data_IF_307956925308
#
_entry.id   IF_307956925308
#
_cell.length_a   1.000
_cell.length_b   1.000
_cell.length_c   1.000
_cell.angle_alpha   90.00
_cell.angle_beta   90.00
_cell.angle_gamma   90.00
#
_symmetry.space_group_name_H-M   'P 1'
#
loop_
_entity.id
_entity.type
_entity.pdbx_description
1 polymer ?
#
# COMPACT_ATOMS: atom_id res chain seq x y z
N UNK A 1 14.46 -23.06 -25.10
CA UNK A 1 13.41 -23.17 -24.38
C UNK A 1 13.24 -21.23 -24.11
N UNK A 2 13.34 -20.10 -24.59
CA UNK A 2 12.98 -19.31 -24.79
C UNK A 2 12.52 -18.31 -25.85
N UNK A 3 12.67 -19.85 -27.15
CA UNK A 3 12.12 -18.85 -27.96
C UNK A 3 11.15 -18.21 -28.28
N UNK A 4 9.49 -19.07 -28.60
CA UNK A 4 8.81 -18.97 -28.78
C UNK A 4 8.37 -17.52 -27.89
N UNK A 5 8.53 -17.35 -26.96
CA UNK A 5 7.90 -16.20 -26.49
C UNK A 5 8.96 -14.85 -26.49
N UNK A 6 10.01 -14.79 -26.71
CA UNK A 6 10.77 -14.39 -27.93
C UNK A 6 10.51 -13.87 -29.31
N UNK A 7 9.79 -14.38 -29.87
CA UNK A 7 9.57 -14.86 -31.09
C UNK A 7 8.33 -13.80 -31.01
N UNK A 8 7.66 -14.46 -30.65
CA UNK A 8 5.95 -13.51 -30.24
C UNK A 8 5.99 -12.08 -29.78
N UNK A 9 6.89 -12.23 -28.87
CA UNK A 9 7.12 -10.70 -28.47
C UNK A 9 7.75 -9.44 -29.01
N UNK A 10 8.06 -10.10 -30.31
CA UNK A 10 8.96 -9.64 -31.67
C UNK A 10 7.92 -9.70 -32.65
N UNK A 11 6.97 -10.66 -32.96
CA UNK A 11 5.91 -10.38 -33.80
C UNK A 11 5.06 -9.45 -33.70
N UNK A 12 4.97 -8.89 -35.41
CA UNK A 12 3.81 -7.99 -35.34
C UNK A 12 2.63 -8.38 -34.92
N UNK A 13 2.24 -9.65 -34.74
CA UNK A 13 0.58 -9.81 -34.01
C UNK A 13 0.93 -9.96 -32.42
N UNK A 14 1.44 -9.26 -31.67
CA UNK A 14 1.91 -9.25 -30.13
C UNK A 14 1.07 -7.71 -29.90
N UNK A 15 1.40 -6.56 -30.98
CA UNK A 15 0.97 -5.58 -30.61
C UNK A 15 -0.65 -5.77 -30.83
N UNK A 16 -1.44 -6.44 -31.40
CA UNK A 16 -2.83 -6.61 -31.77
C UNK A 16 -3.66 -7.22 -30.82
N UNK A 17 -2.88 -8.33 -30.16
CA UNK A 17 -3.22 -9.15 -28.98
C UNK A 17 -3.00 -7.86 -27.85
N UNK A 18 -2.12 -7.29 -27.45
CA UNK A 18 -1.89 -6.46 -26.13
C UNK A 18 -2.80 -5.26 -26.66
N UNK A 19 -3.28 -4.75 -27.61
CA UNK A 19 -4.40 -4.13 -27.55
C UNK A 19 -5.70 -4.33 -27.03
N UNK A 20 -5.88 -6.25 -27.00
CA UNK A 20 -7.32 -6.80 -26.69
C UNK A 20 -6.60 -7.11 -25.04
N UNK A 21 -5.74 -6.56 -25.00
CA UNK A 21 -5.27 -7.37 -23.67
C UNK A 21 -5.59 -5.58 -22.30
N UNK A 22 -5.04 -4.30 -23.43
CA UNK A 22 -5.33 -3.15 -22.60
C UNK A 22 -6.61 -2.74 -22.12
N UNK A 23 -7.55 -3.29 -22.77
CA UNK A 23 -8.57 -3.11 -21.88
C UNK A 23 -8.79 -3.94 -20.69
N UNK A 24 -8.70 -4.95 -20.41
CA UNK A 24 -8.59 -5.58 -19.27
C UNK A 24 -7.61 -5.11 -18.39
N UNK A 25 -6.65 -4.56 -18.89
CA UNK A 25 -5.41 -4.14 -17.76
C UNK A 25 -6.30 -2.92 -17.49
N UNK A 26 -6.62 -1.93 -18.13
CA UNK A 26 -7.43 -0.86 -17.76
C UNK A 26 -8.41 -0.72 -17.05
N UNK A 27 -8.95 -1.38 -17.25
CA UNK A 27 -9.95 -2.02 -16.04
C UNK A 27 -9.80 -2.70 -14.53
N UNK A 28 -8.91 -3.31 -14.43
CA UNK A 28 -8.31 -3.70 -13.66
C UNK A 28 -7.38 -2.87 -12.24
N UNK A 29 -7.01 -2.05 -13.68
CA UNK A 29 -5.69 -1.11 -12.81
C UNK A 29 -6.60 0.20 -12.37
N UNK A 30 -7.96 0.32 -13.49
CA UNK A 30 -9.33 1.18 -12.35
C UNK A 30 -9.56 0.72 -11.34
N UNK A 31 -10.18 -0.61 -10.97
CA UNK A 31 -10.73 -1.60 -9.34
C UNK A 31 -8.93 -1.35 -9.03
N UNK A 32 -8.35 -1.12 -8.99
CA UNK A 32 -7.10 -1.48 -8.56
C UNK A 32 -6.50 0.41 -8.04
N UNK A 33 -6.97 1.12 -8.35
CA UNK A 33 -7.08 2.90 -8.07
C UNK A 33 -5.67 2.95 -8.85
N UNK A 34 -5.01 2.28 -9.54
CA UNK A 34 -3.88 2.31 -10.46
C UNK A 34 -3.92 3.31 -11.85
N UNK A 35 -3.60 4.75 -11.42
CA UNK A 35 -3.29 5.60 -12.11
C UNK A 35 -2.00 4.77 -13.31
N UNK A 36 -1.89 4.66 -14.61
CA UNK A 36 -1.22 4.70 -15.76
C UNK A 36 -1.07 5.63 -15.91
N UNK A 37 0.70 5.96 -15.67
CA UNK A 37 1.48 7.21 -16.45
C UNK A 37 1.32 6.88 -18.32
N UNK A 38 1.22 8.01 -18.80
CA UNK A 38 0.58 8.45 -20.27
C UNK A 38 -0.96 8.34 -20.12
N UNK A 39 -2.03 8.03 -19.24
CA UNK A 39 -3.07 7.90 -19.96
C UNK A 39 -4.49 9.14 -18.94
N UNK A 40 -2.88 10.56 -18.44
CA UNK A 40 -3.75 11.63 -17.68
C UNK A 40 -3.90 12.75 -18.61
N UNK A 41 -3.58 12.86 -19.88
CA UNK A 41 -3.54 14.44 -20.82
C UNK A 41 -4.62 13.71 -22.11
N UNK A 42 -5.49 13.84 -22.35
CA UNK A 42 -6.41 14.61 -23.37
C UNK A 42 -6.70 13.78 -24.50
N UNK A 43 -6.74 12.09 -24.39
CA UNK A 43 -7.08 11.96 -25.72
C UNK A 43 -8.60 11.76 -25.20
N UNK A 44 -9.48 12.18 -25.73
CA UNK A 44 -11.29 11.86 -25.64
C UNK A 44 -11.59 10.63 -26.20
N UNK A 45 -10.64 10.24 -27.25
CA UNK A 45 -10.75 8.66 -27.57
C UNK A 45 -10.00 7.84 -26.83
N UNK A 46 -11.52 6.52 -26.74
CA UNK A 46 -10.94 5.57 -26.20
C UNK A 46 -9.93 3.84 -26.98
N UNK A 47 -9.76 4.64 -28.08
CA UNK A 47 -9.25 3.40 -28.73
C UNK A 47 -7.62 4.19 -28.49
N UNK A 48 -7.28 5.18 -28.33
CA UNK A 48 -5.55 6.02 -28.72
C UNK A 48 -4.63 5.66 -27.12
N UNK A 49 -6.42 5.86 -26.23
CA UNK A 49 -5.76 5.13 -24.72
C UNK A 49 -5.58 3.76 -24.52
N UNK A 50 -6.59 3.05 -24.98
CA UNK A 50 -5.72 1.49 -25.51
C UNK A 50 -4.64 1.39 -26.30
N UNK A 51 -4.04 2.02 -27.11
CA UNK A 51 -3.14 1.59 -27.91
C UNK A 51 -2.14 2.67 -27.08
N UNK A 52 -2.04 3.68 -25.95
CA UNK A 52 -0.57 3.84 -25.16
C UNK A 52 -1.01 2.45 -23.87
N UNK A 53 -1.67 1.90 -23.79
CA UNK A 53 -1.65 1.07 -22.55
C UNK A 53 -1.11 0.01 -22.99
N UNK A 54 -1.22 -0.53 -24.13
CA UNK A 54 -0.42 -2.07 -25.20
C UNK A 54 0.73 -1.67 -24.99
N UNK A 55 1.51 -0.21 -25.96
CA UNK A 55 2.57 0.50 -25.80
C UNK A 55 3.23 -0.29 -24.73
N UNK A 56 2.48 0.28 -23.35
CA UNK A 56 3.80 0.01 -22.02
C UNK A 56 3.47 -1.58 -21.75
N UNK A 57 2.56 -2.12 -21.91
CA UNK A 57 2.82 -3.50 -21.93
C UNK A 57 3.71 -4.58 -22.57
N UNK A 58 4.00 -3.59 -23.65
CA UNK A 58 4.70 -4.05 -24.61
C UNK A 58 6.66 -3.68 -24.37
N UNK A 59 6.70 -2.52 -23.71
CA UNK A 59 7.68 -2.14 -23.12
C UNK A 59 8.27 -2.75 -22.01
N UNK A 60 6.80 -3.17 -20.98
CA UNK A 60 7.43 -4.05 -20.25
C UNK A 60 7.54 -5.70 -20.03
N UNK A 61 7.29 -6.11 -21.38
CA UNK A 61 7.40 -7.28 -21.87
C UNK A 61 8.68 -7.87 -22.34
N UNK A 62 9.08 -6.30 -23.36
CA UNK A 62 10.34 -6.92 -23.50
C UNK A 62 11.69 -6.41 -22.46
N UNK A 63 11.33 -5.48 -21.21
CA UNK A 63 12.26 -5.01 -20.46
C UNK A 63 12.42 -6.65 -19.40
N UNK A 64 11.49 -7.47 -19.25
CA UNK A 64 11.36 -8.30 -18.50
C UNK A 64 11.66 -10.05 -18.80
N UNK A 65 11.73 -9.51 -20.24
CA UNK A 65 11.58 -11.16 -21.00
C UNK A 65 12.33 -11.65 -20.73
N UNK A 66 13.46 -11.74 -19.96
CA UNK A 66 14.30 -12.89 -19.32
C UNK A 66 13.65 -13.69 -18.37
N UNK A 67 12.89 -12.82 -17.24
CA UNK A 67 12.50 -13.13 -15.85
C UNK A 67 11.08 -13.91 -16.18
N UNK A 68 10.42 -13.50 -17.31
CA UNK A 68 9.12 -14.22 -17.52
C UNK A 68 8.86 -15.16 -18.75
N UNK A 69 9.85 -15.62 -19.32
CA UNK A 69 10.13 -16.27 -20.63
C UNK A 69 9.92 -17.85 -20.27
N UNK A 70 9.98 -18.38 -19.26
CA UNK A 70 9.93 -19.77 -18.66
C UNK A 70 8.73 -19.77 -18.80
N UNK A 71 7.69 -19.34 -17.92
CA UNK A 71 6.49 -19.63 -17.77
C UNK A 71 5.25 -18.95 -18.98
N UNK A 72 5.63 -17.62 -19.79
CA UNK A 72 5.00 -17.23 -20.79
C UNK A 72 5.15 -18.39 -22.16
N UNK A 73 6.39 -19.36 -22.26
CA UNK A 73 6.58 -19.75 -23.35
C UNK A 73 5.56 -21.01 -23.04
N UNK A 74 5.33 -21.35 -21.76
CA UNK A 74 4.40 -22.75 -21.35
C UNK A 74 3.21 -22.93 -21.35
N UNK A 75 2.70 -21.28 -21.17
CA UNK A 75 1.23 -20.99 -21.55
C UNK A 75 1.22 -20.78 -23.33
N UNK A 76 2.23 -20.22 -24.09
CA UNK A 76 1.60 -19.80 -25.72
C UNK A 76 1.90 -21.10 -26.12
N UNK A 77 2.87 -22.48 -25.93
CA UNK A 77 3.00 -23.89 -26.21
C UNK A 77 1.36 -24.79 -25.84
N UNK A 78 1.00 -24.32 -24.75
CA UNK A 78 -0.01 -24.83 -24.63
C UNK A 78 -1.43 -24.39 -25.39
N UNK A 79 -1.54 -23.54 -26.34
CA UNK A 79 -2.33 -22.75 -27.16
C UNK A 79 -3.25 -22.21 -26.48
N UNK A 80 -3.37 -22.07 -25.05
CA UNK A 80 -4.56 -21.23 -24.53
C UNK A 80 -4.13 -19.60 -24.27
N UNK A 81 -4.07 -18.78 -25.09
CA UNK A 81 -4.27 -17.34 -25.37
C UNK A 81 -5.19 -16.79 -24.01
N UNK A 82 -6.04 -17.42 -23.89
CA UNK A 82 -6.91 -16.57 -22.27
C UNK A 82 -5.86 -16.40 -21.59
N UNK A 83 -5.37 -17.70 -21.06
CA UNK A 83 -4.62 -17.84 -19.97
C UNK A 83 -3.20 -17.04 -20.34
N UNK A 84 -2.34 -16.93 -21.03
CA UNK A 84 -1.59 -16.05 -21.62
C UNK A 84 -1.54 -14.67 -21.28
N UNK A 85 -2.72 -14.28 -21.66
CA UNK A 85 -3.21 -12.60 -21.67
C UNK A 85 -3.47 -12.53 -20.20
N UNK A 86 -3.80 -13.30 -19.28
CA UNK A 86 -4.41 -13.23 -18.28
C UNK A 86 -2.86 -13.10 -17.27
N UNK A 87 -2.34 -13.93 -17.50
CA UNK A 87 -0.73 -14.07 -16.91
C UNK A 87 -0.14 -12.32 -16.94
N UNK A 88 0.05 -12.10 -18.77
CA UNK A 88 0.31 -10.80 -18.86
C UNK A 88 -0.18 -9.84 -18.17
N UNK A 89 -1.90 -9.26 -17.97
CA UNK A 89 -2.06 -8.67 -17.26
C UNK A 89 -1.56 -8.58 -15.50
N UNK A 90 -1.69 -9.47 -15.20
CA UNK A 90 -1.01 -9.93 -13.53
C UNK A 90 0.18 -9.65 -13.82
N UNK A 91 0.97 -9.67 -14.42
CA UNK A 91 2.38 -9.24 -14.29
C UNK A 91 2.71 -8.43 -14.64
N UNK A 92 2.22 -7.69 -15.51
CA UNK A 92 2.19 -5.76 -15.50
C UNK A 92 1.59 -4.84 -14.32
N UNK A 93 0.81 -5.24 -13.91
CA UNK A 93 -0.11 -4.91 -12.10
C UNK A 93 0.59 -5.32 -11.43
N UNK A 94 1.06 -6.26 -11.18
CA UNK A 94 2.43 -6.99 -10.09
C UNK A 94 3.44 -5.72 -9.77
N UNK A 95 4.02 -5.77 -11.42
CA UNK A 95 5.13 -4.66 -11.21
C UNK A 95 4.95 -3.11 -11.00
N UNK A 96 3.80 -2.64 -11.89
CA UNK A 96 3.25 -1.44 -11.48
C UNK A 96 3.07 -1.14 -9.85
N UNK A 97 2.49 -2.20 -9.29
CA UNK A 97 2.15 -2.03 -7.56
C UNK A 97 3.61 -2.47 -7.14
N UNK A 98 4.32 -3.12 -7.54
CA UNK A 98 6.18 -3.30 -7.28
C UNK A 98 7.09 -1.74 -7.09
N UNK A 99 7.20 -1.04 -8.61
CA UNK A 99 7.67 -0.37 -8.59
C UNK A 99 6.40 1.10 -7.92
N UNK A 100 5.67 1.57 -7.48
CA UNK A 100 5.06 1.86 -6.80
C UNK A 100 5.19 1.72 -5.49
N UNK A 101 5.43 0.55 -4.80
CA UNK A 101 6.36 0.06 -3.56
C UNK A 101 7.40 0.28 -3.14
N UNK A 102 8.45 0.48 -4.24
CA UNK A 102 10.17 0.61 -4.70
C UNK A 102 10.00 2.60 -4.09
N UNK A 103 9.12 2.58 -5.49
CA UNK A 103 9.32 4.81 -5.26
C UNK A 103 8.38 5.41 -4.35
N UNK A 104 7.86 4.56 -3.72
CA UNK A 104 6.74 5.07 -2.36
C UNK A 104 7.76 5.78 -1.69
N UNK A 105 7.99 7.19 -1.30
CA UNK A 105 8.65 7.62 -0.08
C UNK A 105 8.14 7.13 1.29
N UNK A 106 6.82 7.29 1.29
CA UNK A 106 6.71 6.69 2.97
C UNK A 106 7.08 5.62 2.96
N UNK A 107 6.98 4.23 2.26
CA UNK A 107 7.53 3.05 2.40
C UNK A 107 9.15 2.69 2.31
N UNK A 108 9.65 3.30 1.43
CA UNK A 108 11.44 3.20 1.46
C UNK A 108 11.91 4.30 2.73
N UNK A 109 10.94 4.89 3.71
CA UNK A 109 11.55 5.55 4.86
C UNK A 109 10.89 4.42 5.58
N UNK A 110 10.20 4.25 6.13
CA UNK A 110 9.73 2.91 7.01
C UNK A 110 10.19 1.62 6.83
N UNK A 111 10.84 1.26 5.71
CA UNK A 111 11.79 -0.15 5.37
C UNK A 111 13.11 0.51 6.26
N UNK A 112 13.09 1.61 5.97
CA UNK A 112 14.94 2.04 6.63
C UNK A 112 14.52 2.20 8.47
N UNK A 113 13.55 2.55 8.19
CA UNK A 113 13.06 3.41 9.96
C UNK A 113 13.48 1.50 11.00
N UNK A 114 12.46 0.67 10.45
CA UNK A 114 11.89 -0.83 10.55
C UNK A 114 14.17 -1.40 10.56
N UNK A 115 14.42 -1.55 9.72
CA UNK A 115 15.73 -1.94 9.83
C UNK A 115 16.93 -1.28 10.63
N UNK A 116 17.02 0.09 10.84
CA UNK A 116 17.54 0.74 11.90
C UNK A 116 16.91 0.52 13.35
N UNK A 117 15.48 0.29 13.39
CA UNK A 117 15.28 0.27 14.71
C UNK A 117 15.29 -1.46 15.41
N UNK A 118 15.49 -2.20 14.50
CA UNK A 118 15.72 -3.56 14.96
C UNK A 118 17.40 -3.63 14.85
N UNK A 119 18.22 -2.85 14.73
CA UNK A 119 19.91 -3.02 14.69
C UNK A 119 20.09 -2.01 15.87
N UNK A 120 19.22 -0.71 16.62
CA UNK A 120 20.07 -0.02 17.29
C UNK A 120 20.01 -0.56 18.96
N UNK A 121 21.39 -0.39 19.32
CA UNK A 121 20.93 -0.65 20.54
C UNK A 121 20.14 -0.08 21.56
N UNK A 122 19.69 -0.43 22.68
CA UNK A 122 18.31 -0.05 23.58
C UNK A 122 17.10 0.37 23.12
N UNK A 123 16.95 -0.50 21.90
CA UNK A 123 15.42 -0.16 21.69
C UNK A 123 15.09 -1.77 21.33
N UNK A 124 14.29 -1.64 21.94
CA UNK A 124 13.30 -2.88 21.91
C UNK A 124 12.30 -3.35 21.16
N UNK A 125 12.46 -3.81 19.73
CA UNK A 125 12.30 -3.63 18.75
C UNK A 125 11.19 -5.06 18.57
N UNK A 126 10.14 -5.54 18.13
CA UNK A 126 9.43 -6.43 18.46
C UNK A 126 8.65 -6.92 17.15
N UNK A 127 8.51 -7.56 16.36
CA UNK A 127 7.90 -7.90 14.63
C UNK A 127 6.41 -8.94 15.34
N UNK A 128 5.21 -8.53 15.55
CA UNK A 128 4.04 -9.69 15.36
C UNK A 128 3.48 -9.58 14.39
N UNK A 129 3.67 -11.19 13.91
CA UNK A 129 2.54 -11.37 12.93
C UNK A 129 0.85 -11.17 13.00
N UNK A 130 1.07 -10.44 12.28
CA UNK A 130 -0.63 -9.91 12.13
C UNK A 130 -0.83 -8.29 12.44
N UNK A 131 0.54 -7.72 13.00
CA UNK A 131 0.34 -6.50 13.81
C UNK A 131 1.21 -5.22 13.19
N UNK A 132 2.39 -6.20 12.48
CA UNK A 132 3.27 -5.23 11.55
C UNK A 132 4.35 -5.21 13.00
N UNK A 133 5.54 -4.20 12.60
CA UNK A 133 5.95 -4.04 13.93
C UNK A 133 6.47 -2.65 14.48
N UNK A 134 6.98 -3.06 15.45
CA UNK A 134 6.67 -2.12 16.99
C UNK A 134 8.55 -2.08 17.53
N UNK A 135 8.34 -0.96 18.07
CA UNK A 135 9.71 -0.58 19.19
C UNK A 135 8.91 0.35 20.42
N UNK A 136 10.31 -0.01 21.25
CA UNK A 136 10.15 0.75 22.68
C UNK A 136 11.33 1.10 23.50
N UNK A 137 11.47 2.21 23.48
CA UNK A 137 12.81 2.63 24.65
C UNK A 137 12.46 2.39 25.80
N UNK A 138 12.10 1.11 26.36
CA UNK A 138 11.73 0.63 28.25
C UNK A 138 12.44 -0.63 28.45
N UNK A 139 12.74 -0.25 29.42
CA UNK A 139 13.44 -1.67 30.04
C UNK A 139 12.36 -2.59 30.56
N UNK A 140 11.17 -2.24 30.81
CA UNK A 140 9.93 -3.25 30.90
C UNK A 140 9.72 -4.37 29.96
N UNK A 141 9.72 -5.36 30.68
CA UNK A 141 9.83 -6.89 29.75
C UNK A 141 8.35 -6.90 29.47
N UNK A 142 7.27 -6.57 29.68
CA UNK A 142 5.91 -6.67 29.34
C UNK A 142 5.33 -5.57 29.10
N UNK A 143 5.08 -5.13 27.68
CA UNK A 143 4.66 -3.62 27.23
C UNK A 143 3.43 -4.44 26.30
N UNK A 144 2.03 -3.85 26.83
CA UNK A 144 1.20 -3.98 25.79
C UNK A 144 1.35 -3.31 24.37
N UNK A 145 0.71 -3.74 23.12
CA UNK A 145 0.49 -2.81 22.08
C UNK A 145 -0.31 -1.36 21.88
N UNK A 146 -0.01 -0.29 21.57
CA UNK A 146 -0.29 0.52 21.40
C UNK A 146 -2.13 0.17 20.95
N UNK A 147 -2.74 0.86 21.75
CA UNK A 147 -4.58 0.56 21.39
C UNK A 147 -4.75 0.80 19.90
N UNK A 148 -5.89 -0.08 18.96
CA UNK A 148 -5.47 0.85 17.68
C UNK A 148 -6.83 1.76 17.87
N UNK A 149 -7.34 2.33 18.81
CA UNK A 149 -8.05 3.75 18.98
C UNK A 149 -7.29 5.21 19.47
N UNK A 150 -5.54 4.46 19.72
CA UNK A 150 -4.89 5.30 19.74
C UNK A 150 -3.94 5.83 18.49
N UNK A 151 -3.82 4.88 17.51
CA UNK A 151 -3.59 5.08 15.99
C UNK A 151 -4.20 5.97 15.28
N UNK A 152 -2.92 6.24 14.60
CA UNK A 152 -3.46 7.70 13.45
C UNK A 152 -4.25 8.78 13.93
N UNK A 153 -3.41 9.15 15.23
CA UNK A 153 -3.60 10.55 15.32
C UNK A 153 -3.02 12.03 14.86
N UNK A 154 -3.91 12.71 14.87
CA UNK A 154 -3.60 14.11 14.32
C UNK A 154 -2.16 14.69 14.79
N UNK A 155 -0.86 14.17 14.37
CA UNK A 155 0.32 14.81 14.52
C UNK A 155 0.87 15.92 14.26
N UNK A 156 -0.89 17.04 13.46
CA UNK A 156 -0.16 18.20 13.26
C UNK A 156 0.12 18.97 14.42
N UNK A 157 -0.76 18.62 15.71
CA UNK A 157 -0.64 19.28 16.93
C UNK A 157 0.68 18.89 17.44
N UNK A 158 1.22 17.67 17.48
CA UNK A 158 2.89 17.48 18.05
C UNK A 158 3.43 17.84 17.64
N UNK A 159 4.58 18.35 18.64
CA UNK A 159 5.96 19.06 18.78
C UNK A 159 6.67 18.51 17.58
N UNK A 160 7.13 19.31 16.36
CA UNK A 160 7.94 18.99 15.62
C UNK A 160 9.41 18.45 16.62
N UNK A 161 10.66 17.45 16.03
CA UNK A 161 11.73 17.33 16.76
C UNK A 161 12.31 18.16 16.04
N UNK A 162 13.76 18.67 16.73
CA UNK A 162 14.75 19.26 16.52
C UNK A 162 16.01 18.59 15.74
N UNK A 163 15.33 17.97 14.20
CA UNK A 163 16.17 17.41 13.16
C UNK A 163 15.90 18.65 11.93
N UNK A 164 17.31 18.69 11.46
CA UNK A 164 17.07 19.37 10.11
C UNK A 164 16.58 18.57 9.20
N UNK A 165 15.53 19.17 8.20
CA UNK A 165 15.03 18.03 7.32
C UNK A 165 16.42 17.66 6.24
N UNK A 166 17.36 18.39 5.72
CA UNK A 166 18.08 17.71 4.95
C UNK A 166 19.27 16.47 5.74
N UNK A 167 18.76 16.16 6.97
CA UNK A 167 19.57 15.03 8.17
C UNK A 167 18.56 14.19 8.09
N UNK A 168 17.05 14.48 8.13
CA UNK A 168 15.93 13.48 8.25
C UNK A 168 15.88 11.81 7.78
N UNK A 169 17.00 11.85 7.19
CA UNK A 169 17.16 10.17 6.50
C UNK A 169 18.44 9.64 6.44
N UNK A 170 19.07 10.31 7.85
CA UNK A 170 20.98 10.01 8.13
C UNK A 170 20.35 9.09 9.83
N UNK A 171 21.48 7.88 9.57
CA UNK A 171 20.61 7.69 11.00
C UNK A 171 20.23 7.47 12.08
N UNK A 172 21.47 9.01 12.70
CA UNK A 172 21.33 9.00 13.61
C UNK A 172 19.77 10.44 14.14
N UNK A 173 19.90 11.07 12.66
CA UNK A 173 18.49 11.97 12.58
C UNK A 173 17.14 10.43 12.84
N UNK A 174 16.75 9.97 12.34
CA UNK A 174 16.11 8.85 12.32
C UNK A 174 16.13 8.36 13.73
N UNK A 175 16.95 7.77 14.52
CA UNK A 175 17.26 7.86 16.00
C UNK A 175 16.69 8.77 17.18
N UNK A 176 16.76 9.86 16.40
CA UNK A 176 16.35 11.13 17.12
C UNK A 176 15.17 11.38 17.12
N UNK A 177 14.26 10.99 16.00
CA UNK A 177 13.04 11.19 15.79
C UNK A 177 12.68 10.29 15.94
N UNK A 178 12.23 8.87 16.54
CA UNK A 178 12.16 7.68 16.95
C UNK A 178 12.17 8.06 18.61
N UNK A 179 13.11 8.40 18.93
CA UNK A 179 13.19 9.00 20.59
C UNK A 179 12.14 9.60 21.14
N UNK A 180 12.39 11.05 19.95
CA UNK A 180 11.34 12.43 20.64
C UNK A 180 9.71 11.78 20.27
N UNK A 181 9.09 10.79 19.07
CA UNK A 181 8.08 9.92 19.18
C UNK A 181 7.38 9.67 19.94
N UNK A 182 8.82 8.76 20.62
CA UNK A 182 8.46 8.12 22.24
C UNK A 182 8.19 8.65 23.08
N UNK A 183 9.29 9.86 23.48
CA UNK A 183 8.79 11.04 24.30
C UNK A 183 7.43 11.61 24.54
N UNK A 184 7.41 11.91 23.15
CA UNK A 184 6.08 12.71 22.92
C UNK A 184 4.43 11.69 23.10
N UNK A 185 4.82 10.50 22.86
CA UNK A 185 3.90 9.76 22.88
C UNK A 185 3.46 8.97 24.01
N UNK A 186 4.28 9.15 25.37
CA UNK A 186 4.63 8.76 26.90
C UNK A 186 3.38 10.17 27.39
N UNK A 187 3.73 11.40 26.82
CA UNK A 187 3.08 12.85 27.38
C UNK A 187 2.02 12.75 26.79
N UNK A 188 1.13 12.33 25.71
CA UNK A 188 -0.15 12.36 25.31
C UNK A 188 -0.77 11.29 25.86
N UNK A 189 -0.71 9.69 25.30
CA UNK A 189 -1.11 8.99 26.49
C UNK A 189 -1.32 8.24 27.90
N UNK A 190 0.01 8.97 28.12
CA UNK A 190 0.26 8.91 30.04
C UNK A 190 0.67 7.21 30.22
N UNK A 191 1.23 6.23 29.10
CA UNK A 191 1.87 5.09 29.52
C UNK A 191 2.67 4.73 28.06
N UNK A 192 3.67 3.45 28.85
CA UNK A 192 4.48 2.74 27.85
C UNK A 192 3.51 2.37 27.04
N UNK A 193 3.76 1.92 26.00
CA UNK A 193 3.64 1.09 24.86
C UNK A 193 4.42 0.20 24.09
N UNK A 194 4.02 -0.18 23.27
CA UNK A 194 5.08 -0.69 22.24
C UNK A 194 4.13 0.16 20.69
N UNK A 195 5.33 0.94 20.67
CA UNK A 195 4.73 2.18 19.74
C UNK A 195 4.71 1.13 18.52
N UNK A 196 3.68 1.71 17.18
CA UNK A 196 4.36 1.04 15.68
C UNK A 196 4.95 2.12 15.13
N UNK A 197 5.79 1.14 14.13
CA UNK A 197 6.67 1.96 13.48
C UNK A 197 6.10 2.54 11.98
N UNK A 198 4.93 2.42 12.06
CA UNK A 198 4.12 2.86 10.65
C UNK A 198 3.65 4.28 11.09
N UNK A 199 3.15 4.54 12.98
CA UNK A 199 2.76 5.59 13.44
C UNK A 199 3.77 6.67 13.74
N UNK A 200 5.51 6.39 13.66
CA UNK A 200 6.34 6.93 13.56
C UNK A 200 6.59 8.06 12.28
N UNK A 201 7.03 6.63 11.31
CA UNK A 201 6.54 7.64 9.69
C UNK A 201 5.41 8.41 9.35
N UNK A 202 4.09 7.94 10.22
CA UNK A 202 3.22 8.97 9.47
C UNK A 202 3.39 10.28 10.56
N UNK A 203 4.18 10.47 11.75
CA UNK A 203 4.39 11.43 12.50
C UNK A 203 5.82 11.88 11.97
N UNK A 204 6.52 11.17 11.48
CA UNK A 204 7.60 11.86 10.21
C UNK A 204 7.17 12.78 8.92
N UNK A 205 6.00 11.84 8.45
CA UNK A 205 5.51 12.77 7.03
C UNK A 205 4.44 13.80 7.53
N UNK A 206 3.85 13.98 8.61
CA UNK A 206 3.58 15.18 8.91
C UNK A 206 4.29 16.20 9.35
N UNK A 207 5.56 15.81 10.04
CA UNK A 207 6.06 16.86 10.39
C UNK A 207 7.47 17.68 9.11
N UNK A 208 7.32 16.74 8.37
CA UNK A 208 8.40 16.35 7.02
C UNK A 208 7.77 16.22 5.99
N UNK A 209 8.49 17.45 4.78
CA UNK A 209 8.21 17.15 3.50
C UNK A 209 8.89 15.93 2.74
N UNK A 210 8.56 15.07 3.45
CA UNK A 210 9.28 13.57 2.49
C UNK A 210 8.84 13.11 1.17
N UNK A 211 7.41 13.69 0.87
CA UNK A 211 7.07 13.36 -0.24
C UNK A 211 7.65 13.66 -1.36
N UNK A 212 7.76 13.05 -2.51
CA UNK A 212 8.86 13.46 -3.08
C UNK A 212 8.97 14.77 -3.96
N UNK A 213 10.33 15.56 -3.59
CA UNK A 213 10.71 16.78 -4.07
C UNK A 213 11.34 15.87 -5.65
N UNK A 214 10.74 16.09 -6.70
CA UNK A 214 10.91 15.95 -7.86
C UNK A 214 12.23 17.11 -7.90
N UNK A 215 13.46 15.88 -8.03
CA UNK A 215 14.80 16.52 -8.42
C UNK A 215 14.12 16.17 -10.18
N UNK A 216 14.02 17.99 -10.73
CA UNK A 216 14.20 17.97 -12.08
C UNK A 216 15.60 17.85 -11.75
N UNK A 217 16.11 16.72 -12.91
CA UNK A 217 17.73 16.57 -13.44
C UNK A 217 17.69 17.58 -14.28
N UNK A 218 18.63 18.63 -14.07
CA UNK A 218 19.22 19.97 -15.05
C UNK A 218 19.59 18.49 -16.06
N UNK A 219 18.65 18.43 -17.28
CA UNK A 219 18.95 18.83 -18.56
C UNK A 219 19.44 19.61 -19.50
N UNK A 220 20.34 20.06 -18.24
CA UNK A 220 21.64 21.09 -19.62
C UNK A 220 22.16 20.58 -19.85
N UNK A 221 21.99 19.83 -21.29
CA UNK A 221 22.05 20.54 -22.25
C UNK A 221 23.77 21.52 -22.54
N UNK A 222 24.50 21.10 -23.35
CA UNK A 222 25.27 21.99 -23.59
C UNK A 222 24.97 22.41 -24.72
N UNK A 223 25.13 23.56 -24.19
CA UNK A 223 24.54 25.14 -24.43
C UNK A 223 25.48 25.98 -24.15
N UNK A 224 25.91 26.65 -25.16
CA UNK A 224 27.06 27.72 -24.99
C UNK A 224 26.27 29.26 -24.65
N UNK A 225 26.63 29.89 -23.70
CA UNK A 225 26.72 31.25 -23.44
C UNK A 225 25.84 31.94 -23.46
N UNK A 226 25.01 32.50 -21.94
CA UNK A 226 25.03 33.49 -21.50
C UNK A 226 25.05 34.17 -20.20
N UNK A 227 25.65 34.83 -19.64
CA UNK A 227 25.61 35.60 -18.24
C UNK A 227 24.45 35.80 -17.22
N UNK A 228 23.88 35.08 -17.25
CA UNK A 228 22.69 35.15 -15.91
C UNK A 228 22.49 34.15 -15.10
N UNK A 229 23.36 33.36 -14.67
CA UNK A 229 23.13 32.38 -13.83
C UNK A 229 22.93 33.12 -11.98
N UNK A 230 21.90 33.09 -12.09
CA UNK A 230 20.84 33.65 -11.00
C UNK A 230 21.70 32.23 -9.93
N UNK A 231 22.52 32.12 -9.46
CA UNK A 231 23.29 31.30 -8.43
C UNK A 231 21.84 30.77 -6.99
N UNK A 232 20.95 30.02 -7.21
CA UNK A 232 20.21 29.15 -6.85
C UNK A 232 20.95 28.83 -5.39
N UNK A 233 21.85 29.41 -4.74
CA UNK A 233 22.73 29.45 -3.59
C UNK A 233 22.40 30.21 -2.25
N UNK A 234 21.54 30.98 -3.34
CA UNK A 234 21.00 32.46 -2.18
C UNK A 234 19.90 32.87 -1.81
N UNK A 235 18.54 31.14 -1.83
CA UNK A 235 17.28 31.47 -1.24
C UNK A 235 17.55 30.15 -0.37
N UNK A 236 18.75 30.32 0.84
CA UNK A 236 18.47 30.40 1.68
C UNK A 236 17.12 30.93 2.61
N UNK A 237 15.88 30.61 1.94
CA UNK A 237 15.12 30.62 3.46
C UNK A 237 14.59 30.16 4.46
N UNK A 238 14.70 30.81 5.45
CA UNK A 238 14.64 29.80 6.58
C UNK A 238 13.91 29.14 7.05
N UNK A 239 14.53 27.97 6.63
CA UNK A 239 13.51 26.32 6.55
C UNK A 239 12.78 26.01 7.62
N UNK A 240 13.04 26.77 9.08
CA UNK A 240 12.85 26.90 10.30
C UNK A 240 11.32 26.69 10.41
N UNK A 241 10.86 27.75 9.88
CA UNK A 241 9.47 28.17 9.64
C UNK A 241 8.57 26.91 9.05
N UNK A 242 7.88 26.34 10.11
CA UNK A 242 7.05 25.23 8.92
C UNK A 242 5.75 26.36 8.42
N UNK A 243 5.65 27.45 8.97
CA UNK A 243 4.64 28.38 8.23
C UNK A 243 4.41 29.04 6.47
N UNK A 244 5.91 29.23 6.32
CA UNK A 244 6.26 29.36 4.94
C UNK A 244 6.28 28.58 3.85
N UNK A 245 6.13 27.27 4.18
CA UNK A 245 6.10 25.82 3.19
C UNK A 245 4.74 25.65 2.69
N UNK A 246 3.60 26.08 3.37
CA UNK A 246 2.16 25.68 3.17
C UNK A 246 1.91 26.29 1.85
N UNK A 247 2.35 27.14 1.39
CA UNK A 247 1.73 28.32 0.28
C UNK A 247 2.20 27.69 -1.42
N UNK A 248 3.55 27.33 -1.03
CA UNK A 248 4.38 26.78 -2.20
C UNK A 248 4.11 25.60 -2.76
N UNK A 249 3.83 24.45 -1.92
CA UNK A 249 3.69 22.89 -2.09
C UNK A 249 2.52 22.69 -2.66
N UNK A 250 1.36 23.38 -2.12
CA UNK A 250 0.14 23.34 -2.89
C UNK A 250 -0.22 23.42 -4.85
N UNK A 251 1.24 24.00 -5.08
CA UNK A 251 1.17 24.41 -6.31
C UNK A 251 2.14 24.04 -7.52
N UNK A 252 2.81 23.18 -7.22
CA UNK A 252 3.79 22.14 -7.95
C UNK A 252 3.40 20.68 -7.61
N UNK A 253 2.57 20.23 -9.21
CA UNK A 253 2.61 18.64 -9.05
C UNK A 253 1.27 18.00 -8.50
N UNK A 254 0.81 16.94 -9.35
CA UNK A 254 -0.05 15.60 -8.43
C UNK A 254 0.17 15.22 -7.31
N UNK A 255 0.27 15.51 -5.88
CA UNK A 255 0.86 14.96 -4.94
C UNK A 255 -0.46 13.74 -4.53
N UNK A 256 0.88 12.92 -4.80
CA UNK A 256 0.64 11.02 -4.62
C UNK A 256 0.27 11.21 -3.41
N UNK A 257 -0.79 11.48 -2.40
CA UNK A 257 -0.78 11.08 -0.82
C UNK A 257 -0.88 9.94 -0.82
N UNK A 258 -0.15 9.99 0.71
CA UNK A 258 0.28 8.74 1.45
C UNK A 258 -0.92 8.00 1.79
N UNK A 259 -2.38 8.66 1.70
CA UNK A 259 -3.13 7.84 1.77
C UNK A 259 -3.86 6.96 0.49
N UNK A 260 -2.94 6.86 -0.29
CA UNK A 260 -3.69 5.87 -1.68
C UNK A 260 -3.51 4.89 -1.33
N UNK A 261 -2.56 4.06 -0.57
CA UNK A 261 -2.50 2.46 0.17
C UNK A 261 -4.10 2.51 0.90
N UNK A 262 -4.26 3.54 1.93
CA UNK A 262 -5.11 3.09 2.51
C UNK A 262 -6.55 3.14 2.00
N UNK A 263 -6.51 3.88 1.39
CA UNK A 263 -7.76 4.51 0.89
C UNK A 263 -7.98 3.18 -0.46
N UNK A 264 -7.10 2.78 -1.46
CA UNK A 264 -7.10 1.50 -2.44
C UNK A 264 -7.21 0.26 -1.59
N UNK A 265 -7.05 -0.10 -0.55
CA UNK A 265 -7.13 -1.42 0.42
C UNK A 265 -8.39 -1.24 0.92
N UNK A 266 -8.83 0.14 1.41
CA UNK A 266 -10.13 0.51 1.46
C UNK A 266 -11.39 -0.18 0.39
N UNK A 267 -11.04 0.96 -0.66
CA UNK A 267 -11.62 -0.08 -1.56
C UNK A 267 -11.57 -1.17 -2.06
N UNK A 268 -10.62 -2.00 -2.06
CA UNK A 268 -10.33 -3.25 -2.27
C UNK A 268 -11.44 -4.32 -1.17
N UNK A 269 -11.42 -3.95 0.30
CA UNK A 269 -11.90 -4.41 0.70
C UNK A 269 -13.33 -3.66 0.90
N UNK A 270 -13.86 -2.81 0.99
CA UNK A 270 -15.01 -2.64 0.40
C UNK A 270 -15.79 -3.58 -0.78
N UNK A 271 -15.01 -4.03 -1.60
CA UNK A 271 -15.59 -4.65 -3.05
C UNK A 271 -15.34 -6.10 -2.53
N UNK A 272 -14.12 -6.77 -1.41
CA UNK A 272 -14.31 -8.16 -0.58
C UNK A 272 -15.48 -7.85 0.15
N UNK A 273 -16.20 -7.12 0.71
CA UNK A 273 -16.93 -7.17 1.24
C UNK A 273 -18.31 -7.14 0.61
N UNK A 274 -18.51 -6.57 -0.96
CA UNK A 274 -19.76 -6.04 -1.44
C UNK A 274 -19.94 -7.90 -2.13
N UNK A 275 -19.09 -8.62 -2.71
CA UNK A 275 -19.44 -10.26 -2.81
C UNK A 275 -19.55 -11.33 -2.02
N UNK A 276 -19.82 -11.27 -0.36
CA UNK A 276 -19.70 -11.51 0.32
C UNK A 276 -21.44 -11.87 0.97
N UNK A 277 -21.70 -12.75 1.47
CA UNK A 277 -23.25 -12.88 1.73
C UNK A 277 -23.35 -12.00 2.89
N UNK A 278 -24.69 -11.81 3.30
CA UNK A 278 -25.07 -11.49 4.91
C UNK A 278 -24.63 -12.26 5.87
N UNK A 279 -24.24 -13.62 5.84
CA UNK A 279 -24.26 -14.76 6.77
C UNK A 279 -22.57 -14.81 6.50
N UNK A 280 -21.72 -15.02 6.13
CA UNK A 280 -20.68 -14.90 5.45
C UNK A 280 -19.63 -13.45 6.74
N UNK A 281 -20.46 -12.34 5.98
CA UNK A 281 -19.96 -10.86 6.88
C UNK A 281 -20.59 -11.01 8.61
N UNK A 282 -21.42 -11.97 8.67
CA UNK A 282 -21.58 -12.05 10.28
C UNK A 282 -21.01 -12.74 11.11
N UNK A 283 -20.56 -13.77 10.15
CA UNK A 283 -19.43 -15.00 11.06
C UNK A 283 -18.42 -14.71 11.10
N UNK A 284 -17.59 -13.60 9.92
CA UNK A 284 -16.16 -13.10 10.06
C UNK A 284 -16.31 -12.28 11.03
N UNK A 285 -17.09 -10.93 11.56
CA UNK A 285 -17.15 -9.99 12.33
C UNK A 285 -17.32 -10.48 14.19
N UNK A 286 -18.09 -11.75 14.38
CA UNK A 286 -18.23 -12.37 15.57
C UNK A 286 -16.99 -13.07 15.91
N UNK A 287 -16.62 -13.93 14.86
CA UNK A 287 -15.31 -14.69 15.55
C UNK A 287 -13.92 -13.68 15.39
N UNK A 288 -13.69 -12.27 14.94
CA UNK A 288 -12.67 -11.26 14.73
C UNK A 288 -13.15 -10.51 16.26
N UNK A 289 -14.90 -10.63 16.72
CA UNK A 289 -15.15 -10.60 18.21
C UNK A 289 -14.54 -11.46 19.16
N UNK A 290 -13.97 -12.52 19.23
CA UNK A 290 -13.87 -13.82 19.79
C UNK A 290 -14.99 -14.69 20.28
N UNK A 291 -15.91 -14.49 19.72
CA UNK A 291 -17.28 -15.63 20.13
C UNK A 291 -16.86 -16.95 19.56
N UNK A 292 -17.49 -18.15 20.16
CA UNK A 292 -17.38 -19.67 19.80
C UNK A 292 -18.53 -19.45 18.63
N UNK A 293 -17.81 -20.78 17.95
CA UNK A 293 -18.65 -21.04 16.62
C UNK A 293 -20.01 -21.47 17.15
N UNK A 294 -20.07 -22.07 18.17
CA UNK A 294 -21.33 -22.79 18.81
C UNK A 294 -22.76 -21.68 19.41
N UNK A 295 -22.01 -19.91 19.78
CA UNK A 295 -23.02 -19.09 19.97
C UNK A 295 -23.10 -18.40 18.54
N UNK A 296 -22.58 -18.34 17.67
CA UNK A 296 -22.80 -18.05 16.20
C UNK A 296 -23.56 -18.56 15.36
N UNK A 297 -23.30 -20.50 15.09
CA UNK A 297 -24.81 -21.10 15.20
C UNK A 297 -25.80 -20.95 15.48
N UNK A 298 -25.81 -20.85 16.69
CA UNK A 298 -27.13 -20.40 17.75
C UNK A 298 -27.93 -19.14 17.19
N UNK A 299 -27.02 -17.98 16.91
CA UNK A 299 -27.05 -16.66 16.57
C UNK A 299 -27.94 -16.84 14.87
N UNK A 300 -27.09 -17.44 14.11
CA UNK A 300 -27.62 -17.78 12.63
C UNK A 300 -28.28 -18.18 12.52
N UNK A 301 -28.93 -19.27 13.40
CA UNK A 301 -30.13 -20.31 13.38
C UNK A 301 -29.57 -21.81 12.26
N UNK A 302 -28.26 -22.09 12.48
CA UNK A 302 -27.59 -22.94 11.60
C UNK A 302 -27.51 -24.40 12.25
N UNK A 303 -28.04 -25.22 11.67
CA UNK A 303 -28.29 -26.34 12.28
C UNK A 303 -26.91 -27.48 12.79
N UNK A 304 -25.81 -26.78 12.46
CA UNK A 304 -24.22 -27.12 12.51
C UNK A 304 -22.97 -26.51 12.86
N UNK A 305 -22.38 -26.51 13.59
CA UNK A 305 -20.87 -25.74 13.50
C UNK A 305 -20.42 -26.19 12.24
N UNK A 306 -20.47 -27.28 11.32
CA UNK A 306 -19.80 -27.56 9.87
C UNK A 306 -20.14 -26.71 9.27
N UNK A 307 -21.44 -26.39 9.08
CA UNK A 307 -22.53 -25.11 8.28
C UNK A 307 -21.87 -23.34 8.69
N UNK A 308 -21.45 -23.31 9.36
CA UNK A 308 -20.52 -22.18 10.22
C UNK A 308 -19.18 -22.02 9.76
N UNK A 309 -18.44 -23.26 10.00
CA UNK A 309 -17.32 -23.53 9.38
C UNK A 309 -17.12 -23.60 7.63
N UNK A 310 -18.28 -24.04 7.19
CA UNK A 310 -18.49 -23.65 5.80
C UNK A 310 -18.29 -22.69 5.40
N UNK A 311 -19.31 -21.73 5.93
CA UNK A 311 -19.11 -19.92 5.38
C UNK A 311 -17.84 -19.13 6.00
N UNK A 312 -17.14 -19.70 7.00
CA UNK A 312 -15.98 -19.28 7.65
C UNK A 312 -15.19 -19.05 6.65
N UNK A 313 -14.74 -20.72 6.25
CA UNK A 313 -13.61 -20.92 5.13
C UNK A 313 -13.79 -20.10 4.05
N UNK A 314 -15.42 -20.41 3.33
CA UNK A 314 -15.52 -19.39 2.04
C UNK A 314 -15.61 -18.02 1.87
N UNK A 315 -16.02 -17.32 2.95
CA UNK A 315 -15.22 -15.88 3.18
C UNK A 315 -13.64 -15.77 3.35
N UNK A 316 -13.00 -16.47 4.21
CA UNK A 316 -11.50 -16.25 4.44
C UNK A 316 -11.14 -16.53 2.37
N UNK A 317 -11.49 -17.72 2.18
CA UNK A 317 -10.91 -17.72 0.50
C UNK A 317 -11.44 -16.79 -0.39
N UNK A 318 -12.06 -16.34 -0.30
CA UNK A 318 -12.88 -14.66 -0.76
C UNK A 318 -11.92 -13.50 -0.47
N UNK A 319 -11.33 -13.54 0.83
CA UNK A 319 -10.37 -12.53 0.95
C UNK A 319 -9.14 -12.59 0.81
N UNK A 320 -8.73 -13.96 0.62
CA UNK A 320 -7.58 -14.84 0.16
C UNK A 320 -7.29 -14.05 -1.52
N UNK A 321 -8.56 -14.68 -2.09
CA UNK A 321 -8.79 -14.56 -3.63
C UNK A 321 -8.72 -13.07 -3.71
N UNK A 322 -9.34 -12.13 -3.21
CA UNK A 322 -9.28 -10.88 -3.71
C UNK A 322 -8.04 -9.96 -3.13
N UNK A 323 -7.09 -10.81 -2.05
CA UNK A 323 -5.94 -10.59 -1.99
C UNK A 323 -4.82 -10.87 -2.92
N UNK A 324 -4.99 -11.71 -3.53
CA UNK A 324 -4.05 -12.42 -4.27
C UNK A 324 -4.13 -11.48 -5.90
N UNK A 325 -5.20 -11.21 -5.49
CA UNK A 325 -5.37 -9.78 -7.14
C UNK A 325 -4.85 -8.78 -6.74
N UNK A 326 -4.40 -8.34 -5.43
CA UNK A 326 -2.85 -7.35 -5.06
C UNK A 326 -1.78 -7.44 -5.49
N UNK A 327 -1.42 -8.96 -5.41
CA UNK A 327 -0.53 -9.16 -5.64
C UNK A 327 0.46 -9.79 -5.05
N UNK A 328 1.33 -10.80 -4.40
CA UNK A 328 2.49 -11.38 -3.33
C UNK A 328 3.82 -10.60 -4.03
N UNK A 329 4.18 -10.00 -3.60
CA UNK A 329 5.69 -9.86 -3.29
C UNK A 329 6.64 -10.68 -3.72
N UNK A 330 7.39 -10.58 -5.12
CA UNK A 330 7.98 -12.10 -5.45
C UNK A 330 9.71 -12.16 -5.17
N UNK A 331 10.13 -11.11 -3.73
CA UNK A 331 11.40 -11.26 -3.45
C UNK A 331 10.87 -11.62 -1.78
N UNK A 332 12.13 -13.15 -1.23
CA UNK A 332 11.95 -12.93 0.00
C UNK A 332 12.21 -12.13 1.15
N UNK A 333 12.55 -10.64 0.81
CA UNK A 333 12.82 -10.09 2.00
C UNK A 333 11.39 -9.15 2.40
N UNK A 334 10.55 -9.24 1.62
CA UNK A 334 9.14 -8.84 1.73
C UNK A 334 7.77 -9.46 2.61
N UNK A 335 8.28 -10.96 2.39
CA UNK A 335 7.23 -12.01 2.74
C UNK A 335 6.57 -10.90 4.62
N UNK A 336 7.57 -10.31 5.18
CA UNK A 336 6.81 -9.98 6.02
C UNK A 336 5.88 -8.68 6.00
N UNK A 337 6.23 -7.80 5.03
CA UNK A 337 5.42 -6.42 4.18
C UNK A 337 4.44 -7.52 3.62
N UNK A 338 4.11 -8.00 3.16
CA UNK A 338 3.24 -8.93 2.32
C UNK A 338 1.99 -9.12 3.55
N UNK A 339 2.60 -9.60 4.60
CA UNK A 339 1.58 -10.15 5.53
C UNK A 339 1.15 -8.85 6.40
N UNK A 340 1.70 -7.97 6.53
CA UNK A 340 1.37 -6.69 7.24
C UNK A 340 0.26 -5.83 6.33
N UNK A 341 0.37 -6.03 5.09
CA UNK A 341 -0.21 -5.15 3.91
C UNK A 341 -1.95 -6.22 3.79
N UNK A 342 -1.54 -7.63 3.82
CA UNK A 342 -2.65 -8.13 3.99
C UNK A 342 -3.67 -8.38 5.22
N UNK A 343 -2.60 -7.57 6.66
CA UNK A 343 -3.67 -7.47 7.72
C UNK A 343 -4.40 -6.13 7.91
N UNK A 344 -3.79 -5.07 7.05
CA UNK A 344 -4.27 -3.77 6.77
C UNK A 344 -5.76 -3.95 5.98
N UNK A 345 -5.59 -4.75 5.25
CA UNK A 345 -7.06 -5.66 4.24
C UNK A 345 -7.76 -5.99 5.18
N UNK A 346 -7.22 -7.02 5.93
CA UNK A 346 -8.58 -7.56 6.54
C UNK A 346 -8.95 -6.67 7.38
N UNK A 347 -8.31 -5.99 8.47
CA UNK A 347 -8.65 -5.25 9.47
C UNK A 347 -10.30 -4.27 8.98
N UNK A 348 -9.70 -3.88 7.57
CA UNK A 348 -10.96 -2.63 6.82
C UNK A 348 -12.34 -3.72 6.42
N UNK A 349 -11.52 -5.50 5.68
CA UNK A 349 -12.67 -6.02 5.58
C UNK A 349 -13.68 -6.10 6.79
N UNK A 350 -13.34 -6.66 8.53
CA UNK A 350 -14.07 -6.64 9.14
C UNK A 350 -14.13 -5.65 9.73
N UNK A 351 -13.88 -4.35 9.49
CA UNK A 351 -14.04 -3.03 9.92
C UNK A 351 -15.92 -2.74 9.09
N UNK A 352 -15.87 -2.89 7.85
CA UNK A 352 -17.13 -2.68 7.32
C UNK A 352 -17.90 -4.28 7.01
N UNK A 353 -17.59 -5.19 7.54
CA UNK A 353 -18.67 -6.26 8.25
C UNK A 353 -18.88 -5.64 9.69
N UNK A 354 -18.54 -5.17 10.65
CA UNK A 354 -19.01 -4.80 11.72
C UNK A 354 -20.07 -3.51 11.44
N UNK A 355 -19.58 -2.14 11.03
CA UNK A 355 -20.57 -1.48 10.24
C UNK A 355 -22.04 -2.00 9.78
N UNK A 356 -21.77 -3.10 9.06
CA UNK A 356 -23.23 -3.25 8.67
C UNK A 356 -24.21 -4.10 9.61
N UNK A 357 -23.54 -4.64 10.96
CA UNK A 357 -24.24 -5.02 11.96
C UNK A 357 -24.68 -3.80 12.76
N UNK A 358 -24.07 -2.80 13.41
CA UNK A 358 -24.43 -1.67 13.63
C UNK A 358 -26.14 -0.65 13.56
N UNK A 359 -25.98 -1.13 11.41
CA UNK A 359 -27.70 -0.23 11.32
C UNK A 359 -28.87 -1.19 11.82
N UNK A 360 -28.35 -2.67 12.29
CA UNK A 360 -29.72 -3.57 12.70
C UNK A 360 -29.96 -3.45 14.39
N UNK A 361 -28.94 -3.10 15.12
CA UNK A 361 -29.16 -2.97 16.74
C UNK A 361 -29.93 -2.12 17.01
N UNK A 362 -30.01 -0.87 15.93
CA UNK A 362 -30.63 -0.06 16.33
C UNK A 362 -32.19 0.04 16.08
N UNK A 363 -32.64 -0.79 15.14
CA UNK A 363 -34.25 -1.35 14.63
C UNK A 363 -34.85 -2.33 15.75
N UNK A 364 -34.10 -2.85 16.56
CA UNK A 364 -34.80 -3.36 18.09
C UNK A 364 -35.55 -2.88 18.91
N UNK A 365 -35.79 -1.40 18.97
CA UNK A 365 -35.96 -0.69 19.69
C UNK A 365 -37.06 0.02 19.81
N UNK A 366 -38.06 -0.08 18.97
CA UNK A 366 -39.39 0.60 19.06
C UNK A 366 -40.64 -0.39 18.85
N UNK A 367 -40.80 -0.96 19.04
CA UNK A 367 -42.56 -1.39 19.36
C UNK A 367 -42.93 -1.46 21.19
N UNK A 368 -43.71 0.04 21.39
CA UNK A 368 -44.93 0.01 22.78
C UNK A 368 -45.64 -0.84 22.67
#
# INVERSE_FOLDING_TARGET
MSEAFETWVNSPECFEDLKGCASQVSNRAARLGIVLEDSSLESENTNDYLTAVASDLWRFLKGNAVKLARQATALILSGDDDAFMSFVCRQFLDDLIEQRRTTSPFHDYYRRMRALLSDTVGIRYETQARRGAFYAYSTRLELAILPDHLCSHDYDRWRACDVPFRNIRKHPAMVRLSRHFWDQSLDEFLAEYLLPVRELVRFAFAKYPLMLTVEYGDALGEGDGDENAVSLENRLVDCNSAVAFDDAWKRQLPVIEADIIDTQLETLAWDCVAEMTEQERIILARIDAGEKLEAIAALLDMKSLSNVSYHQKKAYSRIHTKWSLWGPPSAKQFTDVDEEEFFMFYEKVIGFCKSGEACRDGKKGVQA
#
